data_IF_378271624239
#
_entry.id   IF_378271624239
#
_cell.length_a   1.000
_cell.length_b   1.000
_cell.length_c   1.000
_cell.angle_alpha   90.00
_cell.angle_beta   90.00
_cell.angle_gamma   90.00
#
_symmetry.space_group_name_H-M   'P 1'
#
loop_
_entity.id
_entity.type
_entity.pdbx_description
1 polymer ?
#
# COMPACT_ATOMS: atom_id res chain seq x y z
N UNK A 1 -56.06 -5.12 -27.18
CA UNK A 1 -55.13 -3.99 -27.32
C UNK A 1 -53.78 -4.64 -25.78
N UNK A 2 -53.50 -6.21 -26.24
CA UNK A 2 -52.00 -5.84 -25.27
C UNK A 2 -51.06 -6.49 -26.48
N UNK A 3 -51.14 -6.35 -27.18
CA UNK A 3 -49.50 -6.24 -28.32
C UNK A 3 -48.60 -5.17 -28.37
N UNK A 4 -49.44 -3.93 -27.86
CA UNK A 4 -48.35 -2.28 -27.86
C UNK A 4 -48.01 -2.14 -26.75
N UNK A 5 -48.24 -3.16 -25.04
CA UNK A 5 -47.77 -3.08 -24.27
C UNK A 5 -46.66 -4.11 -23.92
N UNK A 6 -46.17 -5.06 -24.81
CA UNK A 6 -44.94 -5.76 -25.26
C UNK A 6 -43.86 -5.29 -25.77
N UNK A 7 -44.11 -4.59 -26.91
CA UNK A 7 -43.10 -3.74 -27.77
C UNK A 7 -43.12 -2.61 -26.84
N UNK A 8 -43.91 -2.25 -25.95
CA UNK A 8 -43.18 -0.67 -24.78
C UNK A 8 -42.06 -1.25 -24.16
N UNK A 9 -42.31 -2.78 -23.72
CA UNK A 9 -41.42 -2.84 -22.61
C UNK A 9 -39.87 -3.32 -22.87
N UNK A 10 -40.13 -3.95 -24.30
CA UNK A 10 -38.73 -4.89 -24.97
C UNK A 10 -37.62 -3.35 -24.85
N UNK A 11 -38.80 -2.45 -25.91
CA UNK A 11 -38.14 -0.84 -25.67
C UNK A 11 -37.47 -0.40 -24.54
N UNK A 12 -38.08 -0.35 -23.61
CA UNK A 12 -37.84 0.10 -22.74
C UNK A 12 -36.32 -0.47 -21.61
N UNK A 13 -36.64 -2.19 -21.80
CA UNK A 13 -35.47 -3.26 -21.78
C UNK A 13 -34.04 -2.33 -22.45
N UNK A 14 -34.47 -2.44 -24.12
CA UNK A 14 -33.11 -1.69 -24.93
C UNK A 14 -32.79 -0.52 -24.38
N UNK A 15 -33.88 0.64 -24.27
CA UNK A 15 -32.90 1.82 -23.29
C UNK A 15 -32.73 1.52 -22.11
N UNK A 16 -32.81 0.78 -21.22
CA UNK A 16 -32.03 0.58 -20.23
C UNK A 16 -31.09 0.09 -20.30
N UNK A 17 -30.28 -0.53 -20.78
CA UNK A 17 -29.22 -1.05 -21.07
C UNK A 17 -28.38 -0.83 -22.44
N UNK A 18 -28.98 0.48 -23.21
CA UNK A 18 -27.76 1.23 -24.20
C UNK A 18 -27.55 2.66 -23.35
N UNK A 19 -28.88 2.77 -22.34
CA UNK A 19 -28.40 3.88 -21.02
C UNK A 19 -27.02 3.76 -20.14
N UNK A 20 -27.20 2.26 -19.68
CA UNK A 20 -26.31 1.62 -18.89
C UNK A 20 -25.09 1.62 -19.59
N UNK A 21 -25.18 1.96 -20.44
CA UNK A 21 -23.86 2.36 -21.59
C UNK A 21 -23.18 3.83 -21.89
N UNK A 22 -24.05 4.83 -20.50
CA UNK A 22 -23.28 6.13 -20.63
C UNK A 22 -21.80 6.03 -19.79
N UNK A 23 -21.07 5.85 -20.79
CA UNK A 23 -19.99 6.01 -20.98
C UNK A 23 -18.93 6.08 -19.32
N UNK A 24 -18.86 4.88 -18.94
CA UNK A 24 -17.46 4.13 -18.31
C UNK A 24 -16.55 4.64 -19.04
N UNK A 25 -15.69 5.41 -18.25
CA UNK A 25 -14.36 6.17 -18.50
C UNK A 25 -13.15 4.98 -19.34
N UNK A 26 -12.68 4.92 -20.17
CA UNK A 26 -11.88 4.12 -20.95
C UNK A 26 -10.69 3.91 -19.99
N UNK A 27 -10.18 2.26 -19.99
CA UNK A 27 -9.41 2.57 -19.20
C UNK A 27 -8.14 1.66 -19.90
N UNK A 28 -7.19 1.84 -19.83
CA UNK A 28 -5.86 0.93 -20.78
C UNK A 28 -4.76 0.73 -19.88
N UNK A 29 -4.25 -1.00 -20.37
CA UNK A 29 -3.24 -1.39 -19.56
C UNK A 29 -2.06 -0.86 -20.24
N UNK A 30 -1.10 -0.40 -20.07
CA UNK A 30 0.09 -0.22 -20.50
C UNK A 30 1.01 -1.91 -20.04
N UNK A 31 1.95 -2.07 -21.04
CA UNK A 31 2.70 -3.58 -20.88
C UNK A 31 4.09 -3.15 -22.09
N UNK A 32 5.21 -2.69 -21.22
CA UNK A 32 5.83 -2.14 -22.47
C UNK A 32 6.10 -0.85 -23.27
N UNK A 33 5.23 0.16 -22.70
CA UNK A 33 4.97 1.15 -23.75
C UNK A 33 3.51 0.79 -24.59
N UNK A 34 2.78 -0.54 -24.52
CA UNK A 34 2.19 -0.58 -25.60
C UNK A 34 0.87 -0.74 -24.74
N UNK A 35 -0.10 0.29 -25.59
CA UNK A 35 -1.42 0.23 -24.98
C UNK A 35 -2.59 -1.00 -24.82
N UNK A 36 -3.20 -1.33 -24.43
CA UNK A 36 -3.86 -2.18 -24.42
C UNK A 36 -5.76 -1.67 -23.57
N UNK A 37 -6.76 -2.15 -24.44
CA UNK A 37 -8.25 -1.36 -23.45
C UNK A 37 -8.17 -2.69 -22.96
N UNK A 38 -8.70 -1.67 -21.14
CA UNK A 38 -9.58 -2.62 -19.99
C UNK A 38 -10.37 -3.18 -20.25
N UNK A 39 -10.67 -4.17 -19.79
CA UNK A 39 -12.31 -4.33 -19.67
C UNK A 39 -13.38 -3.48 -18.85
N UNK A 40 -14.78 -3.96 -19.10
CA UNK A 40 -15.22 -2.89 -18.26
C UNK A 40 -15.50 -3.25 -16.82
N UNK A 41 -14.87 -4.54 -16.42
CA UNK A 41 -15.00 -5.00 -14.72
C UNK A 41 -13.58 -4.06 -14.31
N UNK A 42 -12.40 -4.42 -14.55
CA UNK A 42 -11.20 -3.58 -14.59
C UNK A 42 -11.39 -2.24 -14.31
N UNK A 43 -11.96 -1.87 -15.01
CA UNK A 43 -12.37 -0.15 -15.03
C UNK A 43 -12.87 0.74 -14.30
N UNK A 44 -14.39 -0.66 -13.30
CA UNK A 44 -14.64 -0.48 -12.71
C UNK A 44 -13.48 -0.29 -11.11
N UNK A 45 -13.39 -1.62 -11.20
CA UNK A 45 -12.13 -1.57 -9.45
C UNK A 45 -11.07 -0.58 -9.65
N UNK A 46 -10.73 -0.16 -10.81
CA UNK A 46 -9.82 1.20 -10.49
C UNK A 46 -10.02 2.15 -10.07
N UNK A 47 -11.16 2.35 -10.57
CA UNK A 47 -12.57 3.64 -10.03
C UNK A 47 -12.98 3.66 -8.84
N UNK A 48 -13.31 2.44 -8.17
CA UNK A 48 -13.60 2.31 -6.75
C UNK A 48 -12.11 2.03 -5.76
N UNK A 49 -11.62 1.74 -6.39
CA UNK A 49 -10.02 1.38 -5.62
C UNK A 49 -9.55 3.07 -5.53
N UNK A 50 -9.74 3.97 -6.56
CA UNK A 50 -8.88 5.17 -6.39
C UNK A 50 -9.98 6.15 -5.38
N UNK A 51 -11.31 5.91 -5.67
CA UNK A 51 -12.34 6.87 -4.64
C UNK A 51 -11.98 6.36 -3.40
N UNK A 52 -12.12 5.23 -2.73
CA UNK A 52 -11.95 4.56 -1.35
C UNK A 52 -10.38 4.67 -0.56
N UNK A 53 -9.65 4.94 -1.50
CA UNK A 53 -7.79 5.67 -1.29
C UNK A 53 -8.05 7.33 -0.32
N UNK A 54 -8.73 7.54 -1.60
CA UNK A 54 -9.00 9.19 -1.42
C UNK A 54 -9.56 9.51 0.45
N UNK A 55 -10.71 8.54 0.18
CA UNK A 55 -11.51 8.23 1.71
C UNK A 55 -10.49 8.05 2.43
N UNK A 56 -9.64 6.83 2.49
CA UNK A 56 -8.94 6.39 3.62
C UNK A 56 -7.80 7.69 3.77
N UNK A 57 -7.07 8.70 2.86
CA UNK A 57 -6.49 9.10 3.02
C UNK A 57 -6.54 10.68 3.51
N UNK A 58 -8.32 10.88 3.88
CA UNK A 58 -9.05 12.38 3.94
C UNK A 58 -9.85 11.88 5.70
N UNK A 59 -9.62 10.70 5.58
CA UNK A 59 -10.04 10.35 6.94
C UNK A 59 -8.84 10.11 8.02
N UNK A 60 -7.33 9.68 7.24
CA UNK A 60 -6.43 9.53 8.33
C UNK A 60 -5.89 11.03 8.69
N UNK A 61 -6.03 12.10 7.28
CA UNK A 61 -5.75 13.16 7.95
C UNK A 61 -6.86 14.07 8.99
N UNK A 62 -7.83 13.73 8.98
CA UNK A 62 -8.79 14.01 9.87
C UNK A 62 -8.43 13.31 11.41
N UNK A 63 -8.02 11.80 11.60
CA UNK A 63 -7.71 11.21 12.93
C UNK A 63 -6.07 11.89 13.22
N UNK A 64 -5.33 12.17 12.51
CA UNK A 64 -3.88 12.81 12.23
C UNK A 64 -4.09 14.38 13.32
N UNK A 65 -5.21 14.63 12.63
CA UNK A 65 -5.74 16.10 13.63
C UNK A 65 -6.12 16.08 15.20
N UNK A 66 -7.02 14.86 15.10
CA UNK A 66 -7.21 14.60 16.60
C UNK A 66 -6.40 14.03 17.26
N UNK A 67 -5.62 13.20 17.03
CA UNK A 67 -4.23 12.56 17.61
C UNK A 67 -3.67 13.62 18.10
N UNK A 68 -3.33 14.69 17.00
CA UNK A 68 -2.23 16.19 17.37
C UNK A 68 -3.07 16.57 18.36
N UNK A 69 -4.50 17.11 18.89
CA UNK A 69 -5.10 17.95 19.94
C UNK A 69 -5.39 16.84 20.76
N UNK A 70 -5.39 15.71 21.08
CA UNK A 70 -5.04 14.58 22.11
C UNK A 70 -3.77 15.05 22.78
N UNK A 71 -2.78 14.99 22.12
CA UNK A 71 -1.58 15.29 22.80
C UNK A 71 -1.19 16.12 23.23
N UNK A 72 -1.63 16.98 22.58
CA UNK A 72 -1.80 18.43 22.86
C UNK A 72 -2.43 19.00 24.29
N UNK A 73 -3.54 18.04 24.48
CA UNK A 73 -4.29 18.50 25.86
C UNK A 73 -3.62 17.48 26.90
N UNK A 74 -3.35 16.28 26.56
CA UNK A 74 -2.69 15.58 27.72
C UNK A 74 -1.76 15.51 27.50
N UNK A 75 -0.57 15.54 26.83
CA UNK A 75 1.46 15.36 26.93
C UNK A 75 1.27 13.75 26.84
N UNK A 76 2.53 13.54 26.71
CA UNK A 76 2.91 12.25 26.55
C UNK A 76 3.55 11.06 28.05
N UNK A 77 2.89 9.73 27.51
CA UNK A 77 3.34 8.48 28.77
C UNK A 77 1.88 8.41 29.87
N UNK A 78 0.81 8.91 28.80
CA UNK A 78 -0.60 8.49 29.43
C UNK A 78 -1.33 7.54 28.58
N UNK A 79 -2.35 6.94 29.01
CA UNK A 79 -3.61 6.31 28.41
C UNK A 79 -4.77 7.20 28.66
N UNK A 80 -6.10 6.94 27.71
CA UNK A 80 -7.01 8.19 27.67
C UNK A 80 -7.95 6.92 27.36
N UNK A 81 -8.77 6.23 28.52
CA UNK A 81 -10.05 5.55 28.57
C UNK A 81 -11.28 6.18 28.20
N UNK A 82 -12.57 5.64 26.93
CA UNK A 82 -13.55 5.95 27.26
C UNK A 82 -13.89 4.77 27.65
N UNK A 83 -14.71 4.65 29.04
CA UNK A 83 -15.13 2.86 28.79
C UNK A 83 -16.27 2.51 28.28
N UNK A 84 -15.97 1.40 28.14
CA UNK A 84 -16.86 0.71 27.19
C UNK A 84 -16.20 0.86 25.28
N UNK A 85 -15.75 2.06 25.04
CA UNK A 85 -15.65 1.97 23.44
C UNK A 85 -14.09 2.06 23.43
N UNK A 86 -13.15 2.81 23.77
CA UNK A 86 -12.05 2.60 23.08
C UNK A 86 -10.99 2.97 24.04
N UNK A 87 -9.65 2.52 23.93
CA UNK A 87 -8.45 2.97 24.93
C UNK A 87 -7.63 3.86 23.60
N UNK A 88 -6.97 5.05 24.06
CA UNK A 88 -5.65 5.79 23.32
C UNK A 88 -4.67 5.49 23.73
N UNK A 89 -3.46 5.42 24.10
CA UNK A 89 -2.27 5.16 24.48
C UNK A 89 -1.59 6.32 23.67
N UNK A 90 -0.99 7.57 24.32
CA UNK A 90 0.04 8.77 23.82
C UNK A 90 1.43 8.58 24.36
N UNK A 91 2.52 8.04 23.58
CA UNK A 91 3.74 7.33 23.96
C UNK A 91 4.39 8.68 23.06
N UNK A 92 5.56 8.95 23.36
CA UNK A 92 6.71 9.32 22.97
C UNK A 92 7.85 8.54 22.28
N UNK A 93 8.45 8.53 21.42
CA UNK A 93 9.17 7.58 20.85
C UNK A 93 10.63 8.16 19.68
N UNK A 94 11.70 8.61 20.42
CA UNK A 94 12.79 8.85 20.04
C UNK A 94 13.51 7.81 19.09
N UNK A 95 13.66 7.90 17.98
CA UNK A 95 14.47 7.22 17.40
C UNK A 95 15.63 7.54 16.85
N UNK A 96 17.23 7.15 17.11
CA UNK A 96 18.24 7.61 16.56
C UNK A 96 18.63 7.17 15.81
N UNK A 97 19.65 7.48 14.91
CA UNK A 97 20.65 6.46 13.81
C UNK A 97 21.92 7.20 13.92
N UNK A 98 22.51 6.45 13.53
CA UNK A 98 24.39 6.77 13.98
C UNK A 98 24.39 7.22 12.62
N UNK A 99 24.62 8.51 12.15
CA UNK A 99 25.24 8.91 11.23
C UNK A 99 26.44 8.50 10.39
N UNK A 100 27.53 9.20 11.50
CA UNK A 100 28.76 8.86 11.70
C UNK A 100 29.47 7.75 12.86
N UNK A 101 29.48 6.67 12.70
CA UNK A 101 29.80 5.53 13.61
C UNK A 101 31.31 5.96 13.80
N UNK A 102 32.32 6.68 13.12
CA UNK A 102 33.69 6.72 13.79
C UNK A 102 33.93 7.62 14.40
N UNK A 103 33.36 8.88 14.01
CA UNK A 103 33.20 10.50 15.27
C UNK A 103 32.12 10.00 16.31
N UNK A 104 31.64 9.26 16.11
CA UNK A 104 30.70 8.70 17.20
C UNK A 104 31.42 7.52 18.34
N UNK A 105 32.52 7.39 17.90
CA UNK A 105 33.36 6.10 18.44
C UNK A 105 34.49 6.74 19.45
N UNK A 106 34.87 8.08 18.75
CA UNK A 106 35.56 8.72 19.43
C UNK A 106 35.34 9.55 20.00
N UNK A 107 33.50 10.02 20.21
CA UNK A 107 33.03 10.83 21.77
C UNK A 107 32.98 10.29 22.36
N UNK A 108 32.39 8.88 22.55
CA UNK A 108 31.90 7.20 23.27
C UNK A 108 32.75 6.97 24.06
N UNK A 109 34.14 6.91 23.28
CA UNK A 109 35.21 5.98 23.75
C UNK A 109 35.16 4.74 23.59
N UNK A 110 35.22 4.54 25.01
CA UNK A 110 35.09 2.60 25.45
C UNK A 110 33.96 2.58 25.49
N UNK A 111 32.97 3.25 25.55
CA UNK A 111 31.14 2.99 25.52
C UNK A 111 30.53 2.70 24.27
N UNK A 112 31.25 2.83 23.24
CA UNK A 112 30.21 2.89 22.17
C UNK A 112 30.24 1.33 22.34
N UNK A 113 31.10 0.29 22.09
CA UNK A 113 30.80 -0.84 22.11
C UNK A 113 29.58 -1.55 23.13
N UNK A 114 29.33 -0.78 24.11
CA UNK A 114 28.20 -0.98 25.28
C UNK A 114 27.12 -0.38 24.79
N UNK A 115 26.50 0.53 23.94
CA UNK A 115 26.07 1.14 23.92
C UNK A 115 25.21 1.11 22.23
N UNK A 116 26.03 0.26 21.51
CA UNK A 116 26.52 0.29 20.10
C UNK A 116 26.08 -1.16 19.70
N UNK A 117 25.26 -1.69 18.93
CA UNK A 117 25.07 -2.93 18.34
C UNK A 117 25.23 -2.92 17.12
N UNK A 118 26.62 -3.47 16.49
CA UNK A 118 27.28 -3.67 15.07
C UNK A 118 26.10 -5.03 14.30
N UNK A 119 25.58 -4.84 13.14
CA UNK A 119 24.80 -5.48 12.73
C UNK A 119 25.26 -5.50 11.40
N UNK A 120 25.35 -6.76 10.63
CA UNK A 120 26.05 -6.92 9.07
C UNK A 120 24.62 -7.00 8.35
N UNK A 121 24.03 -6.36 7.61
CA UNK A 121 23.15 -6.90 6.63
C UNK A 121 23.14 -6.70 4.89
N UNK A 122 23.01 -7.92 5.21
CA UNK A 122 23.40 -8.52 3.74
C UNK A 122 22.25 -8.77 2.92
N UNK A 123 22.16 -7.40 1.17
CA UNK A 123 21.34 -7.31 0.42
C UNK A 123 21.23 -7.87 -0.47
N UNK A 124 20.95 -9.28 -0.88
CA UNK A 124 21.19 -9.53 -1.93
C UNK A 124 21.40 -9.10 -3.27
N UNK A 125 21.85 -9.19 -4.26
CA UNK A 125 21.92 -8.26 -5.46
C UNK A 125 20.74 -8.85 -6.68
N UNK A 126 20.42 -8.39 -7.73
CA UNK A 126 19.13 -8.63 -8.89
C UNK A 126 19.59 -10.24 -9.29
N UNK A 127 21.03 -10.04 -9.36
CA UNK A 127 21.27 -11.51 -9.77
C UNK A 127 21.11 -12.97 -9.44
N UNK A 128 21.52 -12.54 -7.73
CA UNK A 128 21.69 -13.79 -7.23
C UNK A 128 19.85 -13.64 -6.82
N UNK A 129 18.88 -12.83 -7.09
CA UNK A 129 17.57 -13.52 -6.72
C UNK A 129 17.17 -14.25 -7.85
N UNK A 130 17.52 -13.94 -9.35
CA UNK A 130 17.19 -14.37 -10.18
C UNK A 130 18.01 -15.97 -10.16
N UNK A 131 18.94 -15.90 -10.04
CA UNK A 131 19.35 -17.52 -9.99
C UNK A 131 18.90 -18.02 -8.86
N UNK A 132 18.27 -17.95 -7.65
CA UNK A 132 17.29 -18.04 -6.63
C UNK A 132 16.26 -18.78 -7.20
N UNK A 133 15.83 -18.03 -8.13
CA UNK A 133 14.12 -18.09 -8.66
C UNK A 133 14.16 -19.04 -9.62
N UNK A 134 15.61 -19.37 -10.57
CA UNK A 134 15.58 -19.64 -11.97
C UNK A 134 15.70 -21.48 -11.43
N UNK A 135 14.83 -22.41 -12.18
CA UNK A 135 14.83 -23.65 -11.85
C UNK A 135 15.67 -24.30 -13.29
N UNK A 136 16.10 -23.89 -13.91
CA UNK A 136 17.04 -24.09 -14.81
C UNK A 136 18.81 -24.33 -13.88
N UNK A 137 18.61 -23.30 -13.58
CA UNK A 137 20.13 -23.42 -12.48
C UNK A 137 20.60 -24.30 -11.66
N UNK A 138 22.11 -25.08 -12.50
CA UNK A 138 22.54 -25.87 -11.68
C UNK A 138 22.87 -25.75 -10.05
N UNK A 139 22.99 -24.37 -9.64
CA UNK A 139 22.84 -24.21 -8.33
C UNK A 139 21.81 -23.50 -7.18
N UNK A 140 20.53 -23.21 -7.94
CA UNK A 140 19.44 -23.24 -7.64
C UNK A 140 19.19 -23.94 -6.31
N UNK A 141 19.23 -24.92 -6.21
CA UNK A 141 18.78 -25.80 -4.98
C UNK A 141 19.70 -25.78 -3.48
N UNK A 142 21.04 -25.23 -4.23
CA UNK A 142 21.62 -24.87 -2.79
C UNK A 142 21.61 -22.89 -2.49
N UNK A 143 21.41 -22.47 -3.43
CA UNK A 143 21.17 -21.03 -3.30
C UNK A 143 19.83 -21.07 -2.54
N UNK A 144 18.66 -21.36 -2.71
CA UNK A 144 17.16 -21.61 -2.73
C UNK A 144 17.14 -22.33 -1.49
N UNK A 145 18.16 -23.04 -0.46
CA UNK A 145 18.03 -23.51 0.74
C UNK A 145 18.40 -22.57 1.59
N UNK A 146 19.50 -21.44 0.96
CA UNK A 146 19.82 -20.64 1.98
C UNK A 146 19.30 -19.32 2.14
N UNK A 147 18.48 -18.87 1.29
CA UNK A 147 17.42 -17.75 1.12
C UNK A 147 16.17 -18.46 1.22
N UNK A 148 15.24 -16.95 2.20
CA UNK A 148 13.82 -16.92 2.35
C UNK A 148 13.23 -16.47 0.55
N UNK A 149 12.61 -16.82 -0.12
CA UNK A 149 11.59 -16.20 -1.33
C UNK A 149 10.73 -16.19 -0.48
N UNK A 150 10.35 -14.74 -1.20
CA UNK A 150 8.40 -14.39 -0.56
C UNK A 150 8.37 -13.24 -1.72
N UNK A 151 7.34 -13.74 -2.71
CA UNK A 151 6.23 -13.06 -3.80
C UNK A 151 5.71 -12.12 -3.22
N UNK A 152 5.73 -10.74 -3.12
CA UNK A 152 4.77 -9.59 -3.20
C UNK A 152 4.26 -8.94 -4.12
N UNK A 153 3.00 -8.87 -4.35
CA UNK A 153 2.16 -7.99 -5.36
C UNK A 153 1.98 -7.01 -4.44
N UNK A 154 2.09 -5.67 -5.32
CA UNK A 154 1.44 -4.30 -4.34
C UNK A 154 0.75 -3.29 -6.14
N UNK A 155 -0.44 -2.73 -5.41
CA UNK A 155 -1.02 -1.96 -6.33
C UNK A 155 -0.39 -0.42 -5.59
N UNK A 156 0.02 0.55 -6.33
CA UNK A 156 -0.05 1.82 -5.85
C UNK A 156 -0.49 2.83 -6.57
N UNK A 157 -1.57 3.40 -6.10
CA UNK A 157 -2.35 4.51 -6.75
C UNK A 157 -1.91 6.09 -6.71
N UNK A 158 -1.98 6.47 -7.64
CA UNK A 158 -1.17 7.95 -7.99
C UNK A 158 -2.55 8.71 -8.81
N UNK A 159 -2.44 10.13 -8.51
CA UNK A 159 -3.46 10.60 -10.14
C UNK A 159 -3.42 10.35 -11.24
N UNK A 160 -4.12 10.21 -12.13
CA UNK A 160 -3.66 10.29 -13.26
C UNK A 160 -3.42 11.41 -13.44
N UNK A 161 -2.71 11.83 -14.76
CA UNK A 161 -2.22 13.41 -15.62
C UNK A 161 -3.19 13.80 -16.63
#
# INVERSE_FOLDING_TARGET
MMAKAALKKVETQVKAQTEAKAAQPAGVKIVDGQEAQLDAASVRLLIEGWRIKGEIEALQEQLDGINARLVEAHGTGCALVATGICRASIASRSSVKIADAERLKAVLGFRFDDLVKAETVYKPEQKLIEMACDGDEPLQPAIGACLKTAKSESVTWRAER
#
